data_IF_446608693563
#
_entry.id   IF_446608693563
#
_cell.length_a   1.000
_cell.length_b   1.000
_cell.length_c   1.000
_cell.angle_alpha   90.00
_cell.angle_beta   90.00
_cell.angle_gamma   90.00
#
_symmetry.space_group_name_H-M   'P 1'
#
loop_
_entity.id
_entity.type
_entity.pdbx_description
1 polymer ?
#
# COMPACT_ATOMS: atom_id res chain seq x y z
N UNK A 1 51.24 -61.55 21.02
CA UNK A 1 51.22 -59.58 20.75
C UNK A 1 50.24 -59.59 19.49
N UNK A 2 49.16 -58.87 19.85
CA UNK A 2 48.16 -58.25 18.91
C UNK A 2 48.09 -58.80 17.15
N UNK A 3 47.27 -59.48 17.07
CA UNK A 3 46.00 -59.22 16.50
C UNK A 3 45.73 -58.26 15.10
N UNK A 4 45.12 -59.03 14.48
CA UNK A 4 44.65 -58.49 12.91
C UNK A 4 43.35 -58.09 13.03
N UNK A 5 42.91 -56.74 12.19
CA UNK A 5 41.66 -56.94 11.44
C UNK A 5 41.51 -56.09 10.15
N UNK A 6 40.34 -56.73 9.72
CA UNK A 6 40.25 -56.62 8.48
C UNK A 6 39.32 -54.96 8.29
N UNK A 7 39.54 -54.15 6.93
CA UNK A 7 38.74 -53.71 5.85
C UNK A 7 37.33 -53.12 6.58
N UNK A 8 37.09 -52.06 5.34
CA UNK A 8 36.10 -51.11 4.99
C UNK A 8 35.04 -50.34 5.87
N UNK A 9 34.97 -49.29 5.24
CA UNK A 9 33.82 -48.47 5.58
C UNK A 9 33.44 -47.12 4.96
N UNK A 10 33.13 -46.90 3.66
CA UNK A 10 32.74 -45.25 3.35
C UNK A 10 31.85 -44.96 3.55
N UNK A 11 31.44 -43.97 3.90
CA UNK A 11 30.24 -43.13 4.20
C UNK A 11 30.88 -41.49 4.07
N UNK A 12 30.13 -41.30 2.59
CA UNK A 12 29.70 -39.51 2.46
C UNK A 12 28.59 -39.03 3.62
N UNK A 13 28.81 -38.00 4.05
CA UNK A 13 27.66 -37.06 4.53
C UNK A 13 27.59 -35.62 4.88
N UNK A 14 27.73 -34.62 4.28
CA UNK A 14 27.08 -34.23 3.77
C UNK A 14 26.87 -32.96 4.26
N UNK A 15 27.33 -31.88 3.66
CA UNK A 15 27.40 -30.62 3.75
C UNK A 15 26.19 -29.95 3.51
N UNK A 16 25.21 -29.72 4.43
CA UNK A 16 24.15 -29.10 4.10
C UNK A 16 24.03 -27.45 4.19
N UNK A 17 24.27 -27.59 3.13
CA UNK A 17 24.13 -26.08 3.01
C UNK A 17 22.57 -25.87 3.00
N UNK A 18 22.29 -25.19 3.86
CA UNK A 18 21.15 -24.92 4.33
C UNK A 18 20.89 -23.61 3.18
N UNK A 19 19.95 -23.65 2.26
CA UNK A 19 19.54 -23.10 1.05
C UNK A 19 18.39 -21.67 1.93
N UNK A 20 19.05 -20.63 2.36
CA UNK A 20 18.53 -19.66 2.48
C UNK A 20 17.40 -19.31 1.34
N UNK A 21 16.01 -19.79 1.35
CA UNK A 21 15.19 -19.47 0.58
C UNK A 21 14.99 -17.89 1.07
N UNK A 22 16.18 -16.84 0.54
CA UNK A 22 15.52 -15.60 0.42
C UNK A 22 14.45 -15.54 -0.50
N UNK A 23 13.16 -15.58 0.03
CA UNK A 23 12.29 -14.97 -0.64
C UNK A 23 12.32 -13.29 -1.57
N UNK A 24 12.42 -13.24 -2.60
CA UNK A 24 13.15 -11.72 -3.21
C UNK A 24 11.85 -11.38 -2.89
N UNK A 25 11.92 -10.53 -1.89
CA UNK A 25 11.32 -9.27 -1.36
C UNK A 25 10.90 -8.35 -2.57
N UNK A 26 9.46 -8.61 -3.16
CA UNK A 26 9.18 -7.96 -4.17
C UNK A 26 8.62 -6.72 -4.10
N UNK A 27 8.13 -6.32 -2.68
CA UNK A 27 7.68 -5.04 -1.87
C UNK A 27 8.53 -4.06 -1.18
N UNK A 28 8.34 -3.11 -2.13
CA UNK A 28 8.83 -1.71 -1.89
C UNK A 28 8.30 -0.98 -0.09
N UNK A 29 9.14 -1.62 0.92
CA UNK A 29 8.46 -1.43 2.46
C UNK A 29 9.27 -0.42 2.94
N UNK A 30 10.79 0.08 2.03
CA UNK A 30 11.46 1.28 2.16
C UNK A 30 12.20 1.26 3.86
N UNK A 31 12.40 0.07 4.89
CA UNK A 31 12.59 0.00 5.83
C UNK A 31 14.32 -0.22 5.32
N UNK A 32 14.69 -1.05 4.57
CA UNK A 32 15.72 -0.78 4.49
C UNK A 32 17.07 0.14 3.83
N UNK A 33 15.83 1.23 4.15
CA UNK A 33 16.90 2.63 3.63
C UNK A 33 17.17 3.12 5.06
N UNK A 34 18.27 3.69 5.20
CA UNK A 34 19.00 4.11 6.61
C UNK A 34 18.86 5.58 6.41
N UNK A 35 17.73 6.38 7.67
CA UNK A 35 17.81 7.58 7.76
C UNK A 35 17.99 8.10 9.70
N UNK A 36 18.77 9.09 9.43
CA UNK A 36 18.54 9.59 11.21
C UNK A 36 17.04 9.85 11.36
N UNK A 37 16.24 9.91 13.13
CA UNK A 37 15.16 10.36 12.95
C UNK A 37 14.45 11.52 12.21
N UNK A 38 13.34 11.53 11.77
CA UNK A 38 12.56 12.98 11.54
C UNK A 38 14.17 13.52 10.69
N UNK A 39 13.93 13.32 9.68
CA UNK A 39 14.87 13.38 8.41
C UNK A 39 14.67 13.06 6.78
N UNK A 40 14.93 13.00 6.03
CA UNK A 40 14.83 12.61 4.64
C UNK A 40 16.12 12.68 3.91
N UNK A 41 16.22 12.54 2.70
CA UNK A 41 17.01 11.75 1.80
C UNK A 41 16.36 12.47 0.50
N UNK A 42 17.08 13.47 -0.14
CA UNK A 42 16.24 14.21 -1.82
C UNK A 42 17.28 14.58 -2.41
N UNK A 43 18.53 13.88 -2.52
CA UNK A 43 19.79 14.04 -3.30
C UNK A 43 20.40 15.19 -3.25
N UNK A 44 20.37 15.68 -2.30
CA UNK A 44 21.18 17.04 -1.32
C UNK A 44 22.11 17.25 -1.35
N UNK A 45 22.74 15.50 -1.32
CA UNK A 45 24.13 15.31 -1.07
C UNK A 45 24.88 15.14 -1.99
N UNK A 46 24.04 15.64 -3.22
CA UNK A 46 24.79 15.64 -4.56
C UNK A 46 25.42 14.61 -4.84
N UNK A 47 24.50 13.14 -4.78
CA UNK A 47 25.17 11.92 -5.00
C UNK A 47 24.67 11.16 -6.45
N UNK A 48 25.46 9.89 -6.89
CA UNK A 48 24.90 10.05 -8.32
C UNK A 48 25.90 10.51 -9.44
N UNK A 49 25.06 10.82 -10.85
CA UNK A 49 25.82 11.11 -12.08
C UNK A 49 25.46 12.91 -11.95
N UNK A 50 26.66 13.40 -11.87
CA UNK A 50 25.96 14.58 -12.52
C UNK A 50 26.84 15.25 -13.95
N UNK A 51 25.47 15.99 -14.83
CA UNK A 51 25.37 16.45 -15.33
C UNK A 51 24.78 17.87 -15.65
N UNK A 52 25.89 18.99 -16.42
CA UNK A 52 25.47 20.72 -16.04
C UNK A 52 24.83 21.01 -14.96
N UNK A 53 25.23 20.66 -13.70
CA UNK A 53 24.25 21.10 -12.86
C UNK A 53 23.04 20.10 -12.01
N UNK A 54 22.86 18.91 -12.90
CA UNK A 54 21.93 18.19 -12.28
C UNK A 54 22.66 16.66 -11.97
N UNK A 55 22.12 16.23 -10.31
CA UNK A 55 22.87 14.94 -9.58
C UNK A 55 21.62 14.13 -9.87
N UNK A 56 21.69 13.35 -10.85
CA UNK A 56 20.98 12.15 -11.07
C UNK A 56 20.96 10.40 -9.99
N UNK A 57 20.51 10.41 -9.50
CA UNK A 57 20.85 9.19 -8.13
C UNK A 57 19.35 8.41 -8.82
N UNK A 58 19.58 7.14 -8.20
CA UNK A 58 18.63 6.11 -7.72
C UNK A 58 18.64 5.18 -6.09
N UNK A 59 17.59 5.49 -5.53
CA UNK A 59 17.64 4.30 -4.75
C UNK A 59 16.96 2.92 -4.67
N UNK A 60 16.75 1.53 -4.24
CA UNK A 60 16.05 0.91 -4.60
C UNK A 60 15.54 0.14 -3.20
N UNK A 61 13.97 -0.17 -3.60
CA UNK A 61 13.44 -1.11 -2.29
C UNK A 61 12.61 -2.12 -3.09
N UNK A 62 12.70 -3.43 -2.52
CA UNK A 62 12.09 -4.38 -3.33
C UNK A 62 12.65 -4.41 -4.64
N UNK A 63 12.14 -4.96 -5.35
CA UNK A 63 11.82 -5.13 -6.99
C UNK A 63 11.64 -3.70 -7.85
N UNK A 64 12.11 -2.42 -7.22
CA UNK A 64 11.72 -1.06 -7.69
C UNK A 64 13.16 -0.15 -7.70
N UNK A 65 13.19 0.34 -8.68
CA UNK A 65 13.71 1.84 -8.63
C UNK A 65 13.37 3.35 -8.70
N UNK A 66 13.45 3.50 -7.68
CA UNK A 66 13.18 5.00 -7.73
C UNK A 66 14.15 6.17 -8.16
N UNK A 67 14.56 6.96 -9.20
CA UNK A 67 14.92 8.21 -9.41
C UNK A 67 14.58 9.08 -8.57
N UNK A 68 15.47 10.16 -9.08
CA UNK A 68 15.90 11.03 -7.96
C UNK A 68 17.15 12.41 -8.55
N UNK A 69 16.85 13.43 -8.87
CA UNK A 69 17.29 14.40 -9.61
C UNK A 69 17.16 15.74 -8.40
N UNK A 70 18.11 15.82 -8.15
CA UNK A 70 19.04 17.11 -7.37
C UNK A 70 19.70 18.44 -8.39
N UNK A 71 18.77 19.91 -8.83
CA UNK A 71 19.24 20.44 -9.52
C UNK A 71 20.17 21.72 -8.65
N UNK A 72 20.62 21.88 -9.42
CA UNK A 72 21.95 22.82 -8.60
C UNK A 72 22.51 24.29 -9.48
N UNK A 73 21.71 23.88 -10.79
CA UNK A 73 21.99 24.54 -12.23
C UNK A 73 22.01 26.14 -12.18
N UNK A 74 20.91 26.70 -10.84
CA UNK A 74 21.15 27.99 -11.00
C UNK A 74 21.97 28.42 -9.81
N UNK A 75 22.21 27.71 -9.10
CA UNK A 75 23.44 28.19 -7.69
C UNK A 75 23.47 26.96 -7.27
N UNK A 76 24.49 26.74 -6.65
CA UNK A 76 24.85 25.31 -5.33
C UNK A 76 23.90 25.92 -3.82
N UNK A 77 24.11 27.31 -3.62
CA UNK A 77 22.98 27.82 -2.53
C UNK A 77 21.45 27.64 -3.06
N UNK A 78 21.24 27.50 -4.09
CA UNK A 78 19.81 27.46 -3.82
C UNK A 78 19.63 26.20 -5.09
N UNK A 79 20.26 25.06 -4.60
CA UNK A 79 19.98 23.66 -5.34
C UNK A 79 18.64 22.76 -4.38
N UNK A 80 17.50 22.43 -5.38
CA UNK A 80 15.95 21.96 -5.28
C UNK A 80 15.89 20.37 -5.17
N UNK A 81 15.35 19.25 -5.01
CA UNK A 81 14.83 18.35 -5.52
C UNK A 81 13.71 18.71 -6.34
N UNK A 82 14.49 18.36 -7.86
CA UNK A 82 13.53 18.71 -9.11
C UNK A 82 12.93 17.80 -9.63
N UNK A 83 13.04 16.85 -9.35
CA UNK A 83 12.36 15.32 -10.31
C UNK A 83 12.69 13.98 -9.19
N UNK A 84 11.68 13.31 -9.14
CA UNK A 84 11.36 12.03 -8.82
C UNK A 84 10.69 11.86 -7.19
N UNK A 85 12.22 10.65 -6.79
CA UNK A 85 11.08 10.20 -5.59
C UNK A 85 12.34 10.93 -4.30
N UNK A 86 12.17 10.73 -2.65
CA UNK A 86 12.65 11.07 -1.98
C UNK A 86 12.17 10.47 -0.74
N UNK A 87 12.86 9.39 -0.46
CA UNK A 87 12.69 9.25 0.85
C UNK A 87 12.74 9.72 2.45
N UNK A 88 11.84 9.50 3.35
CA UNK A 88 11.68 10.47 4.41
C UNK A 88 11.20 9.54 5.74
N UNK A 89 11.36 9.77 7.38
CA UNK A 89 10.87 9.48 8.16
C UNK A 89 10.27 10.50 9.10
N UNK A 90 10.38 12.04 8.32
CA UNK A 90 9.51 13.25 9.07
C UNK A 90 8.51 12.47 9.65
N UNK A 91 7.83 13.21 10.87
CA UNK A 91 6.56 13.00 11.71
C UNK A 91 5.97 14.73 11.89
N UNK A 92 6.38 15.44 10.58
CA UNK A 92 5.74 17.17 10.73
C UNK A 92 4.46 16.61 10.03
N UNK A 93 3.49 16.62 10.45
CA UNK A 93 1.80 16.63 9.59
C UNK A 93 0.91 18.07 9.97
N UNK A 94 1.88 18.90 10.39
CA UNK A 94 1.17 20.32 10.50
C UNK A 94 1.80 21.68 10.53
N UNK A 95 2.93 21.65 10.26
CA UNK A 95 3.68 23.45 9.09
C UNK A 95 3.08 23.10 7.65
N UNK A 96 2.72 24.20 7.47
CA UNK A 96 2.37 24.82 6.48
C UNK A 96 3.48 25.05 4.93
N UNK A 97 2.63 24.97 3.89
CA UNK A 97 3.80 25.72 2.83
C UNK A 97 5.05 24.78 2.50
N UNK A 98 6.08 25.30 1.43
CA UNK A 98 6.75 24.73 0.86
C UNK A 98 8.23 24.24 1.96
N UNK A 99 8.46 24.32 3.25
CA UNK A 99 8.95 23.77 3.99
C UNK A 99 8.86 22.54 4.31
N UNK A 100 7.68 22.15 4.11
CA UNK A 100 7.18 20.87 4.56
C UNK A 100 7.02 19.41 3.49
N UNK A 101 8.31 19.74 2.83
CA UNK A 101 8.09 19.08 1.14
C UNK A 101 8.05 17.56 1.81
N UNK A 102 8.79 17.13 2.50
CA UNK A 102 8.97 15.90 3.01
C UNK A 102 8.47 14.65 3.78
N UNK A 103 7.00 15.23 4.40
CA UNK A 103 6.18 14.88 5.11
C UNK A 103 4.96 14.42 4.78
N UNK A 104 4.77 12.83 4.81
CA UNK A 104 3.79 12.49 4.89
C UNK A 104 2.40 12.82 5.74
N UNK A 105 0.75 13.44 5.06
CA UNK A 105 0.44 13.96 5.68
C UNK A 105 -0.49 12.82 7.47
N UNK A 106 -0.02 11.67 7.32
CA UNK A 106 0.12 10.61 8.00
C UNK A 106 1.12 11.07 9.48
N UNK A 107 2.41 11.30 9.38
CA UNK A 107 3.38 11.54 10.60
C UNK A 107 3.96 10.39 10.43
N UNK A 108 3.62 9.27 10.05
CA UNK A 108 4.19 7.67 9.70
C UNK A 108 4.26 6.97 8.83
N UNK A 109 5.26 6.17 8.28
CA UNK A 109 4.62 4.89 7.29
C UNK A 109 3.34 4.31 7.27
N UNK A 110 3.06 2.68 6.63
CA UNK A 110 2.01 1.86 6.59
C UNK A 110 2.03 1.23 7.79
N UNK A 111 1.08 0.78 8.80
CA UNK A 111 1.18 0.22 9.88
C UNK A 111 2.25 0.34 11.01
N UNK A 112 2.46 1.54 10.77
CA UNK A 112 4.03 2.60 11.98
C UNK A 112 5.09 2.00 11.65
N UNK A 113 5.14 1.83 10.04
CA UNK A 113 6.81 1.56 9.69
C UNK A 113 7.18 3.15 9.31
N UNK A 114 8.74 3.31 9.70
CA UNK A 114 9.70 4.56 9.88
C UNK A 114 10.02 5.40 8.84
N UNK A 115 9.73 4.51 7.25
CA UNK A 115 10.37 5.24 6.22
C UNK A 115 8.73 5.31 5.39
N UNK A 116 8.89 6.17 4.63
CA UNK A 116 8.11 6.66 3.71
C UNK A 116 8.53 6.94 2.42
N UNK A 117 7.76 7.07 1.33
CA UNK A 117 8.73 7.65 -0.12
C UNK A 117 7.85 9.51 -0.38
N UNK A 118 8.07 10.65 -0.97
CA UNK A 118 7.31 11.44 -0.96
C UNK A 118 8.02 11.74 -2.80
N UNK A 119 6.80 11.52 -3.56
CA UNK A 119 6.71 11.66 -4.76
C UNK A 119 6.69 13.45 -5.38
N UNK A 120 7.72 13.54 -6.24
CA UNK A 120 7.88 14.95 -6.57
C UNK A 120 7.05 14.56 -8.33
N UNK A 121 5.42 15.46 -8.87
CA UNK A 121 5.16 14.70 -9.78
C UNK A 121 5.54 16.48 -10.68
N UNK A 122 6.13 17.03 -10.75
CA UNK A 122 6.79 18.84 -11.14
C UNK A 122 6.95 18.24 -12.60
N UNK A 123 7.63 17.18 -12.85
CA UNK A 123 8.12 16.47 -13.92
C UNK A 123 7.85 15.31 -13.69
N UNK A 124 8.12 13.94 -14.71
CA UNK A 124 8.09 12.95 -14.63
C UNK A 124 8.64 11.96 -13.86
N UNK A 125 7.97 11.48 -13.34
CA UNK A 125 7.56 10.63 -11.57
C UNK A 125 7.35 8.89 -11.88
N UNK A 126 8.95 8.52 -12.50
CA UNK A 126 8.82 6.81 -13.22
C UNK A 126 9.32 6.25 -11.94
N UNK A 127 8.50 5.16 -11.48
CA UNK A 127 9.16 3.84 -10.76
C UNK A 127 9.62 2.82 -12.11
N UNK A 128 10.88 2.07 -12.02
CA UNK A 128 11.35 1.54 -13.03
C UNK A 128 11.39 -0.24 -11.95
N UNK A 129 10.49 -0.91 -12.95
CA UNK A 129 10.39 -2.58 -12.22
C UNK A 129 11.62 -3.32 -12.51
N UNK A 130 12.40 -4.13 -11.68
CA UNK A 130 13.70 -4.75 -11.80
C UNK A 130 12.87 -6.74 -11.31
N UNK A 131 14.12 -7.31 -11.13
CA UNK A 131 13.59 -8.76 -10.62
C UNK A 131 12.34 -9.60 -11.33
N UNK A 132 11.35 -9.61 -10.33
CA UNK A 132 10.44 -10.22 -10.50
C UNK A 132 9.20 -9.14 -10.51
N UNK A 133 9.23 -8.27 -10.46
CA UNK A 133 7.97 -6.86 -10.63
C UNK A 133 8.53 -7.20 -12.51
N UNK A 134 9.68 -7.05 -12.88
CA UNK A 134 9.35 -6.65 -14.03
C UNK A 134 8.79 -7.79 -15.22
N UNK A 135 8.45 -6.56 -16.11
CA UNK A 135 7.30 -7.21 -16.98
C UNK A 135 6.27 -8.37 -16.60
N UNK A 136 5.81 -7.75 -15.43
CA UNK A 136 4.88 -8.94 -14.36
C UNK A 136 3.58 -7.60 -13.95
N UNK A 137 2.52 -8.34 -13.17
CA UNK A 137 1.75 -7.07 -12.63
C UNK A 137 1.95 -6.77 -11.50
N UNK A 138 1.84 -5.75 -10.79
CA UNK A 138 1.93 -5.15 -9.52
C UNK A 138 0.53 -5.06 -8.86
N UNK A 139 0.83 -5.65 -7.42
CA UNK A 139 -0.63 -5.79 -6.69
C UNK A 139 -1.14 -4.08 -6.85
N UNK A 140 -0.40 -3.58 -6.24
CA UNK A 140 -1.13 -1.59 -5.47
C UNK A 140 0.03 -1.26 -4.75
N UNK A 141 -0.51 -0.30 -4.45
CA UNK A 141 0.79 0.95 -3.63
C UNK A 141 -0.10 1.61 -2.05
N UNK A 142 0.14 1.71 -1.27
CA UNK A 142 -0.62 2.66 -0.14
C UNK A 142 -0.16 4.36 -0.74
N UNK A 143 -1.25 5.16 -0.58
CA UNK A 143 -0.97 6.41 -1.41
C UNK A 143 -1.54 7.34 0.15
N UNK A 144 -1.14 8.32 0.33
CA UNK A 144 -1.65 9.49 0.55
C UNK A 144 -1.48 10.87 0.44
N UNK A 145 -1.65 11.70 0.83
CA UNK A 145 -1.07 13.43 0.78
C UNK A 145 0.32 13.48 1.37
N UNK A 146 0.76 15.05 0.90
CA UNK A 146 1.74 15.01 1.17
C UNK A 146 1.13 16.26 2.09
N UNK A 147 2.06 16.36 3.29
CA UNK A 147 1.91 17.54 4.43
C UNK A 147 1.53 18.37 3.84
N UNK A 148 2.32 19.46 3.01
CA UNK A 148 2.19 20.54 2.17
C UNK A 148 0.81 20.61 1.37
N UNK A 149 0.67 19.99 0.76
CA UNK A 149 -0.47 19.56 -0.67
C UNK A 149 -1.97 19.78 0.39
N UNK A 150 -1.51 18.61 1.60
CA UNK A 150 -2.99 18.48 2.15
C UNK A 150 -3.30 19.96 3.16
N UNK A 151 -2.06 20.51 3.54
CA UNK A 151 -2.76 22.02 4.05
C UNK A 151 -2.85 22.89 3.19
N UNK A 152 -2.25 22.52 2.13
CA UNK A 152 -2.54 24.09 0.70
C UNK A 152 -3.98 23.71 0.45
N UNK A 153 -4.49 22.95 0.28
CA UNK A 153 -5.81 22.55 0.12
C UNK A 153 -6.66 22.68 0.79
N UNK A 154 -6.52 22.79 2.00
CA UNK A 154 -7.73 22.99 3.33
C UNK A 154 -7.38 24.18 3.43
N UNK A 155 -6.58 25.36 3.43
CA UNK A 155 -6.50 26.89 4.13
C UNK A 155 -5.57 27.61 2.77
N UNK A 156 -5.59 27.26 1.62
CA UNK A 156 -5.27 27.95 0.65
C UNK A 156 -3.25 28.47 1.09
N UNK A 157 -2.74 29.11 -0.09
CA UNK A 157 -1.50 29.61 0.03
C UNK A 157 -1.00 30.78 -0.72
N UNK A 158 0.07 31.26 -0.45
CA UNK A 158 0.37 32.27 -1.64
C UNK A 158 0.23 31.88 -3.20
N UNK A 159 0.04 31.20 -3.31
CA UNK A 159 -0.12 30.54 -4.91
C UNK A 159 -1.75 29.78 -5.23
N UNK A 160 -1.88 28.78 -4.46
CA UNK A 160 -2.88 27.70 -4.22
C UNK A 160 -4.17 28.41 -3.47
N UNK A 161 -5.25 27.91 -3.77
CA UNK A 161 -7.04 28.31 -3.24
C UNK A 161 -7.27 27.54 -2.44
N UNK A 162 -8.05 27.36 -1.35
CA UNK A 162 -8.78 27.39 -0.22
C UNK A 162 -10.14 26.24 -1.86
N UNK A 163 -9.77 24.70 -1.19
CA UNK A 163 -10.58 24.25 -1.68
C UNK A 163 -11.95 24.33 -0.75
N UNK A 164 -13.29 24.32 -1.79
CA UNK A 164 -14.49 24.07 -1.46
C UNK A 164 -14.72 25.82 -1.78
N UNK A 165 -13.52 26.64 -1.96
CA UNK A 165 -13.62 28.41 -1.76
C UNK A 165 -14.40 28.40 -0.52
N UNK A 166 -14.61 30.17 -0.40
CA UNK A 166 -15.23 30.70 0.53
C UNK A 166 -16.49 30.27 0.93
N UNK A 167 -17.48 29.77 0.92
CA UNK A 167 -18.57 29.09 0.87
C UNK A 167 -18.69 27.56 0.83
N UNK A 168 -17.62 27.03 0.87
CA UNK A 168 -17.55 25.65 0.90
C UNK A 168 -18.00 24.27 -0.50
N UNK A 169 -18.32 25.46 -1.54
CA UNK A 169 -18.79 24.60 -2.50
C UNK A 169 -18.51 24.80 -3.49
N UNK A 170 -17.10 25.07 -4.00
CA UNK A 170 -16.29 25.17 -5.26
C UNK A 170 -15.99 23.37 -5.43
N UNK A 171 -16.33 23.35 -6.80
CA UNK A 171 -16.01 21.53 -7.03
C UNK A 171 -14.80 21.16 -7.47
N UNK A 172 -13.76 21.55 -6.27
CA UNK A 172 -12.62 21.12 -6.29
C UNK A 172 -12.20 19.41 -6.07
N UNK A 173 -10.96 19.31 -6.46
CA UNK A 173 -10.59 18.19 -6.47
C UNK A 173 -9.05 17.95 -6.64
N UNK A 174 -8.47 17.03 -6.07
CA UNK A 174 -6.47 16.88 -6.41
C UNK A 174 -6.60 15.12 -6.38
N UNK A 175 -6.30 15.07 -7.58
CA UNK A 175 -6.63 13.55 -8.52
C UNK A 175 -5.29 12.76 -8.96
N UNK A 176 -4.74 12.09 -7.83
CA UNK A 176 -3.24 11.30 -8.85
C UNK A 176 -4.03 10.30 -10.05
N UNK A 177 -3.64 10.36 -11.57
CA UNK A 177 -3.13 9.47 -12.27
C UNK A 177 -2.47 8.28 -12.37
N UNK A 178 -2.19 7.19 -12.86
CA UNK A 178 -1.40 6.27 -12.58
C UNK A 178 -1.40 5.12 -13.85
N UNK A 179 -0.41 5.37 -14.64
CA UNK A 179 -0.10 4.81 -16.13
C UNK A 179 0.93 3.63 -15.54
N UNK A 180 0.85 2.24 -16.43
CA UNK A 180 1.93 1.39 -16.51
C UNK A 180 2.62 1.65 -17.69
N UNK A 181 4.01 1.58 -18.03
CA UNK A 181 4.44 1.39 -19.00
C UNK A 181 4.94 -0.46 -19.48
N UNK A 182 4.91 -0.73 -21.07
CA UNK A 182 5.29 -1.75 -21.39
C UNK A 182 6.07 -1.55 -23.26
N UNK A 183 7.40 -1.87 -22.97
CA UNK A 183 8.44 -1.38 -23.85
C UNK A 183 8.38 0.03 -24.18
N UNK A 184 8.48 0.80 -23.19
CA UNK A 184 8.32 2.12 -23.41
C UNK A 184 7.35 2.57 -24.28
N UNK A 185 6.16 1.99 -23.72
CA UNK A 185 4.80 2.70 -24.43
C UNK A 185 4.10 2.74 -23.12
N UNK A 186 2.98 3.56 -23.18
CA UNK A 186 2.19 3.86 -21.97
C UNK A 186 0.81 2.64 -22.20
N UNK A 187 0.12 1.83 -21.29
CA UNK A 187 -0.68 1.11 -20.91
C UNK A 187 -2.20 1.71 -21.19
N UNK A 188 -3.05 1.30 -21.89
CA UNK A 188 -4.32 1.79 -22.76
C UNK A 188 -5.05 2.17 -21.38
N UNK A 189 -5.25 1.53 -20.09
CA UNK A 189 -5.76 2.27 -19.29
C UNK A 189 -4.84 2.27 -18.08
N UNK A 190 -5.73 3.27 -17.19
CA UNK A 190 -4.92 3.93 -16.25
C UNK A 190 -5.70 3.59 -15.19
N UNK A 191 -5.05 3.69 -13.34
CA UNK A 191 -5.74 4.33 -12.53
C UNK A 191 -5.76 5.33 -11.96
N UNK A 192 -7.07 5.75 -11.30
CA UNK A 192 -7.15 7.14 -10.64
C UNK A 192 -7.71 7.05 -9.45
N UNK A 193 -6.92 7.92 -8.63
CA UNK A 193 -7.52 8.07 -6.74
C UNK A 193 -7.37 9.35 -7.00
N UNK A 194 -8.41 9.60 -5.74
CA UNK A 194 -8.37 10.91 -5.70
C UNK A 194 -7.93 11.29 -4.32
N UNK A 195 -7.16 12.25 -4.03
CA UNK A 195 -6.57 12.59 -2.84
C UNK A 195 -7.19 13.94 -2.00
N UNK A 196 -7.96 14.32 -2.88
CA UNK A 196 -9.22 15.65 -2.42
C UNK A 196 -10.40 15.19 -3.17
N UNK A 197 -11.66 15.47 -3.16
CA UNK A 197 -12.91 15.34 -3.96
C UNK A 197 -13.91 16.49 -3.13
N UNK A 198 -14.09 17.71 -4.19
CA UNK A 198 -15.18 18.46 -3.16
C UNK A 198 -16.75 18.68 -4.26
N UNK A 199 -16.72 17.84 -4.99
CA UNK A 199 -17.43 17.29 -6.05
C UNK A 199 -18.85 17.54 -5.60
N UNK A 200 -19.17 16.93 -4.16
CA UNK A 200 -20.51 16.11 -3.85
C UNK A 200 -21.91 17.18 -3.42
N UNK A 201 -23.00 17.22 -3.75
CA UNK A 201 -23.80 17.61 -3.58
C UNK A 201 -24.33 17.90 -2.22
N UNK A 202 -23.43 17.29 -1.34
CA UNK A 202 -23.33 17.46 0.00
C UNK A 202 -22.18 17.73 0.36
N UNK A 203 -21.50 18.88 0.97
CA UNK A 203 -20.24 19.19 1.39
C UNK A 203 -19.78 18.42 2.97
N UNK A 204 -20.51 17.72 3.42
CA UNK A 204 -20.27 16.57 4.37
C UNK A 204 -19.67 15.69 4.59
N UNK A 205 -19.78 15.29 2.81
CA UNK A 205 -18.79 13.73 2.05
C UNK A 205 -17.42 14.48 1.05
N UNK A 206 -17.46 15.71 1.25
CA UNK A 206 -16.20 16.22 0.79
C UNK A 206 -14.89 15.69 2.11
N UNK A 207 -13.67 15.67 0.71
CA UNK A 207 -12.87 14.98 1.76
C UNK A 207 -10.93 15.71 1.28
N UNK A 208 -10.21 15.69 1.79
CA UNK A 208 -9.08 15.66 1.79
C UNK A 208 -8.41 14.17 2.50
N UNK A 209 -7.88 13.62 1.60
CA UNK A 209 -6.93 11.98 2.15
C UNK A 209 -5.99 12.23 2.92
N UNK A 210 -6.39 11.94 4.92
CA UNK A 210 -5.35 12.02 5.58
C UNK A 210 -4.47 11.08 6.01
N UNK A 211 -5.03 9.62 6.01
CA UNK A 211 -4.43 7.92 6.09
C UNK A 211 -4.24 7.68 4.46
N UNK A 212 -3.31 6.53 5.15
CA UNK A 212 -2.51 5.80 3.99
C UNK A 212 -4.18 4.79 3.18
N UNK A 213 -4.24 4.97 1.68
CA UNK A 213 -5.09 4.48 1.26
C UNK A 213 -4.49 3.09 0.21
N UNK A 214 -5.13 1.94 0.06
CA UNK A 214 -4.80 1.30 -1.15
C UNK A 214 -4.97 1.08 -1.86
N UNK A 215 -4.06 1.57 -3.42
CA UNK A 215 -4.72 1.64 -4.85
C UNK A 215 -4.00 0.18 -5.05
N UNK A 216 -5.14 -0.15 -5.80
CA UNK A 216 -5.07 -1.73 -6.76
C UNK A 216 -4.72 -1.32 -8.20
N UNK A 217 -3.27 -1.22 -8.43
CA UNK A 217 -2.51 -1.01 -9.72
C UNK A 217 -2.31 -2.53 -10.40
N UNK A 218 -3.60 -3.88 -10.16
CA UNK A 218 -3.77 -4.64 -11.09
C UNK A 218 -4.58 -4.64 -12.29
N UNK A 219 -5.48 -3.45 -12.78
CA UNK A 219 -6.04 -3.03 -13.62
C UNK A 219 -4.98 -2.79 -14.91
N UNK A 220 -3.42 -2.45 -14.46
CA UNK A 220 -2.56 -2.08 -15.69
C UNK A 220 -2.06 -2.90 -16.13
N UNK A 221 -2.25 -4.37 -15.38
CA UNK A 221 -1.90 -5.54 -16.62
C UNK A 221 -0.51 -5.64 -16.48
N UNK A 222 0.30 -6.13 -17.15
CA UNK A 222 1.82 -6.64 -17.15
C UNK A 222 2.59 -4.87 -17.47
N UNK A 223 3.53 -4.68 -16.48
CA UNK A 223 3.84 -3.57 -16.59
C UNK A 223 5.62 -3.77 -16.45
N UNK A 224 6.47 -3.31 -16.93
CA UNK A 224 7.81 -2.94 -16.69
C UNK A 224 8.10 -1.91 -15.50
N UNK A 225 7.22 -0.63 -15.97
CA UNK A 225 7.58 0.69 -15.00
C UNK A 225 6.41 1.30 -15.02
N UNK A 226 6.28 2.39 -13.40
CA UNK A 226 4.62 2.95 -13.19
C UNK A 226 5.16 4.49 -13.16
N UNK A 227 4.15 5.12 -14.09
CA UNK A 227 4.44 6.55 -14.03
C UNK A 227 3.37 7.07 -12.71
N UNK A 228 3.47 8.52 -12.24
CA UNK A 228 2.62 8.88 -11.48
C UNK A 228 2.05 10.24 -11.77
N UNK A 229 1.14 10.80 -11.88
CA UNK A 229 1.00 12.26 -12.46
C UNK A 229 -0.16 12.55 -11.89
N UNK A 230 0.26 14.62 -10.63
CA UNK A 230 -0.82 15.06 -9.95
C UNK A 230 -1.97 15.95 -11.16
N UNK A 231 -3.14 15.81 -11.00
CA UNK A 231 -3.95 17.63 -11.35
C UNK A 231 -4.92 17.51 -10.37
N UNK A 232 -5.08 18.85 -10.77
CA UNK A 232 -6.20 19.27 -9.77
C UNK A 232 -6.91 20.39 -10.25
N UNK A 233 -8.45 20.71 -9.87
CA UNK A 233 -8.91 21.76 -10.26
C UNK A 233 -8.40 23.33 -10.25
N UNK A 234 -7.32 22.96 -8.91
CA UNK A 234 -7.19 24.89 -9.23
C UNK A 234 -5.77 24.69 -9.75
N UNK A 235 -5.73 25.43 -10.71
CA UNK A 235 -4.65 25.95 -11.98
C UNK A 235 -4.60 27.53 -12.46
N UNK A 236 -3.34 27.95 -12.59
CA UNK A 236 -3.13 29.23 -12.85
C UNK A 236 -2.88 29.31 -14.10
N UNK A 237 -1.87 29.91 -14.60
CA UNK A 237 -1.73 30.77 -15.70
C UNK A 237 0.10 29.87 -16.26
N UNK A 238 0.77 29.00 -15.18
CA UNK A 238 1.62 28.26 -15.27
C UNK A 238 1.69 26.94 -15.00
N UNK A 239 0.28 26.58 -14.90
CA UNK A 239 -0.32 24.94 -14.32
C UNK A 239 -0.78 24.51 -13.25
N UNK A 240 -1.09 23.57 -12.50
CA UNK A 240 -1.76 23.31 -11.19
C UNK A 240 -0.85 24.47 -10.14
N UNK A 241 -1.37 25.23 -9.55
CA UNK A 241 -0.97 25.72 -8.36
C UNK A 241 -1.03 24.89 -6.94
N UNK A 242 -1.78 23.73 -6.69
CA UNK A 242 -1.97 22.86 -5.47
C UNK A 242 -0.67 21.97 -5.56
N UNK A 243 0.20 22.08 -4.81
CA UNK A 243 1.67 21.10 -4.64
C UNK A 243 1.76 20.34 -5.35
N UNK A 244 2.64 20.12 -6.26
CA UNK A 244 2.84 18.44 -6.78
C UNK A 244 3.26 17.68 -6.11
N UNK A 245 2.90 17.19 -4.73
CA UNK A 245 4.00 16.44 -4.00
C UNK A 245 2.52 15.12 -3.73
N UNK A 246 2.68 14.02 -3.25
CA UNK A 246 2.04 13.08 -2.36
C UNK A 246 2.89 12.04 -1.97
N UNK A 247 2.75 10.87 -1.25
CA UNK A 247 3.63 10.31 -0.20
C UNK A 247 2.94 8.50 -0.63
N UNK A 248 3.94 7.60 -0.70
CA UNK A 248 3.90 6.49 -1.30
C UNK A 248 4.26 5.84 -0.65
N UNK A 249 4.21 3.98 -0.06
CA UNK A 249 4.13 3.30 1.05
C UNK A 249 3.92 2.05 0.77
N UNK A 250 4.65 0.55 0.63
CA UNK A 250 4.51 -0.22 0.45
C UNK A 250 4.16 -0.91 -1.16
N UNK A 251 4.74 -0.59 -1.70
CA UNK A 251 4.58 -0.58 -3.13
C UNK A 251 4.95 -1.67 -3.83
N UNK A 252 4.29 -2.44 -4.46
CA UNK A 252 4.17 -4.31 -4.82
C UNK A 252 3.97 -5.28 -3.65
N UNK A 253 2.80 -4.33 -2.40
CA UNK A 253 2.76 -5.42 -1.55
C UNK A 253 1.71 -6.08 -1.70
N UNK A 254 2.44 -7.85 -2.34
CA UNK A 254 1.37 -9.03 -2.88
C UNK A 254 0.67 -9.73 -1.10
N UNK A 255 0.76 -8.99 -0.21
CA UNK A 255 -0.03 -9.64 1.30
C UNK A 255 -0.94 -7.96 1.61
N UNK A 256 -1.61 -7.49 0.50
CA UNK A 256 -2.94 -6.89 0.62
C UNK A 256 -3.79 -8.24 0.98
N UNK A 257 -3.68 -8.25 2.37
CA UNK A 257 -4.29 -8.87 3.54
C UNK A 257 -6.12 -8.04 2.88
N UNK A 258 -6.63 -9.15 2.41
CA UNK A 258 -8.22 -8.94 2.38
C UNK A 258 -8.55 -7.53 2.44
N UNK A 259 -8.77 -6.50 1.51
CA UNK A 259 -9.72 -5.50 2.50
C UNK A 259 -10.35 -5.48 3.75
N UNK A 260 -10.39 -5.56 4.70
CA UNK A 260 -11.22 -5.29 5.82
C UNK A 260 -12.30 -4.24 5.11
N UNK A 261 -12.65 -4.63 3.92
CA UNK A 261 -14.33 -3.98 3.89
C UNK A 261 -14.81 -3.74 5.17
N UNK A 262 -14.51 -2.90 5.95
CA UNK A 262 -15.00 -2.07 7.00
C UNK A 262 -16.81 -1.82 6.83
N UNK A 263 -16.96 -2.95 6.13
CA UNK A 263 -18.83 -2.85 5.84
C UNK A 263 -19.19 -4.13 6.71
N UNK A 264 -19.65 -4.09 8.00
CA UNK A 264 -21.25 -4.24 8.59
C UNK A 264 -21.39 -5.57 8.83
N UNK A 265 -20.52 -6.45 8.30
CA UNK A 265 -21.00 -8.13 8.40
C UNK A 265 -20.52 -8.69 9.94
N UNK A 266 -20.80 -8.16 10.77
CA UNK A 266 -19.68 -8.40 11.75
C UNK A 266 -20.72 -10.09 12.35
N UNK A 267 -20.28 -10.80 12.60
CA UNK A 267 -20.72 -12.29 13.18
C UNK A 267 -19.80 -12.67 14.51
N UNK A 268 -20.60 -13.55 15.35
CA UNK A 268 -19.40 -14.29 16.25
C UNK A 268 -19.27 -15.21 16.48
N UNK A 269 -18.49 -16.54 17.06
CA UNK A 269 -18.95 -17.81 16.79
C UNK A 269 -18.21 -18.42 18.24
N UNK A 270 -19.48 -19.17 19.64
CA UNK A 270 -18.82 -19.07 20.37
C UNK A 270 -20.08 -20.39 21.36
N UNK A 271 -19.23 -21.37 21.55
CA UNK A 271 -17.73 -21.13 22.00
C UNK A 271 -16.69 -21.57 21.24
N UNK A 272 -15.71 -21.26 21.47
CA UNK A 272 -14.51 -21.88 20.81
C UNK A 272 -13.50 -21.81 21.32
N UNK A 273 -12.91 -23.37 21.94
CA UNK A 273 -13.20 -24.19 21.47
C UNK A 273 -14.69 -24.44 21.97
N UNK A 274 -15.42 -25.61 20.94
CA UNK A 274 -16.78 -26.16 21.22
C UNK A 274 -16.62 -27.41 21.42
N UNK A 275 -17.77 -28.33 21.73
CA UNK A 275 -17.69 -29.92 22.26
C UNK A 275 -18.83 -30.58 21.29
N UNK A 276 -20.13 -30.17 21.44
CA UNK A 276 -21.49 -30.21 20.81
C UNK A 276 -22.10 -29.60 19.64
N UNK A 277 -22.09 -28.38 20.18
CA UNK A 277 -23.03 -27.44 19.04
C UNK A 277 -22.13 -25.57 19.44
N UNK A 278 -21.77 -24.85 18.68
CA UNK A 278 -21.64 -24.14 18.22
C UNK A 278 -22.57 -22.77 17.92
N UNK A 279 -23.08 -21.89 18.96
CA UNK A 279 -23.90 -20.45 18.61
C UNK A 279 -22.99 -19.52 17.69
N UNK A 280 -23.83 -18.98 16.46
CA UNK A 280 -23.40 -17.99 16.10
C UNK A 280 -24.25 -16.82 16.04
N UNK A 281 -24.00 -15.82 16.18
CA UNK A 281 -24.66 -14.54 16.63
C UNK A 281 -24.35 -13.57 15.55
N UNK A 282 -25.75 -13.52 14.59
CA UNK A 282 -25.55 -12.75 13.20
C UNK A 282 -25.92 -11.19 13.33
N UNK A 283 -25.29 -10.00 13.19
CA UNK A 283 -26.13 -8.52 13.42
C UNK A 283 -27.13 -8.26 12.25
N UNK A 284 -26.87 -9.36 10.71
CA UNK A 284 -27.96 -9.20 9.61
C UNK A 284 -28.01 -10.69 9.23
N UNK A 285 -29.06 -10.03 7.99
CA UNK A 285 -29.59 -11.64 7.38
C UNK A 285 -28.63 -12.25 6.29
N UNK A 286 -28.14 -13.80 6.47
CA UNK A 286 -27.07 -14.09 5.46
C UNK A 286 -27.83 -15.29 4.90
N UNK A 287 -27.48 -14.97 3.74
CA UNK A 287 -27.65 -15.57 1.96
C UNK A 287 -26.91 -17.21 2.28
N UNK A 288 -26.14 -17.22 2.77
CA UNK A 288 -25.32 -19.05 3.39
C UNK A 288 -24.26 -18.76 4.37
N UNK A 289 -24.18 -19.74 4.58
CA UNK A 289 -23.97 -20.51 6.12
C UNK A 289 -23.04 -21.85 5.22
N UNK A 290 -22.13 -22.02 6.17
CA UNK A 290 -21.19 -23.33 5.61
C UNK A 290 -20.08 -23.53 6.47
N UNK A 291 -20.52 -25.15 6.90
CA UNK A 291 -19.05 -25.51 7.62
C UNK A 291 -17.61 -26.24 6.50
N UNK A 292 -16.74 -25.84 7.24
CA UNK A 292 -16.01 -26.39 5.85
C UNK A 292 -14.80 -27.30 6.33
N UNK A 293 -14.29 -28.52 6.16
CA UNK A 293 -13.21 -28.85 6.76
C UNK A 293 -12.00 -28.71 6.47
N UNK A 294 -10.99 -28.54 7.18
CA UNK A 294 -9.53 -28.47 6.58
C UNK A 294 -8.83 -28.78 5.00
N UNK A 295 -9.73 -29.92 4.78
CA UNK A 295 -9.41 -30.23 3.36
C UNK A 295 -10.56 -29.31 2.16
N UNK A 296 -11.35 -28.11 2.80
CA UNK A 296 -12.18 -27.28 1.74
C UNK A 296 -13.74 -28.27 1.94
N UNK A 297 -13.65 -29.50 2.20
CA UNK A 297 -15.16 -30.28 1.76
C UNK A 297 -16.05 -29.71 3.02
N UNK A 298 -17.11 -29.29 2.14
CA UNK A 298 -18.55 -28.44 2.65
C UNK A 298 -19.46 -29.91 3.47
N UNK A 299 -19.11 -29.32 4.72
CA UNK A 299 -19.75 -30.59 5.57
C UNK A 299 -21.41 -30.37 6.04
N UNK A 300 -21.73 -28.66 6.48
CA UNK A 300 -22.83 -28.66 6.71
C UNK A 300 -23.22 -27.07 5.72
N UNK A 301 -24.46 -26.98 5.60
CA UNK A 301 -24.86 -25.77 4.47
C UNK A 301 -26.11 -25.40 4.95
N UNK A 302 -26.21 -24.06 5.12
CA UNK A 302 -27.95 -23.41 5.33
C UNK A 302 -27.65 -22.01 4.55
N UNK A 303 -29.48 -21.80 4.25
CA UNK A 303 -29.93 -21.01 3.37
C UNK A 303 -30.75 -19.98 3.84
N UNK A 304 -30.57 -18.26 3.84
CA UNK A 304 -31.35 -17.34 3.82
C UNK A 304 -31.79 -17.86 5.19
N UNK A 305 -30.35 -17.27 6.07
CA UNK A 305 -30.70 -17.11 7.82
C UNK A 305 -30.92 -15.58 7.85
N UNK A 306 -31.44 -15.72 8.96
CA UNK A 306 -32.31 -14.35 9.44
C UNK A 306 -31.26 -13.75 10.33
N UNK A 307 -30.95 -12.33 10.79
CA UNK A 307 -30.38 -12.01 11.99
C UNK A 307 -30.74 -12.74 13.48
N UNK A 308 -29.67 -12.63 14.07
CA UNK A 308 -30.00 -13.37 15.39
C UNK A 308 -29.24 -14.43 15.72
N UNK A 309 -29.42 -14.79 17.06
CA UNK A 309 -28.23 -16.31 17.46
C UNK A 309 -29.32 -17.76 16.90
N UNK A 310 -27.44 -18.37 16.07
CA UNK A 310 -28.77 -19.58 15.81
C UNK A 310 -27.61 -20.54 16.25
N UNK A 311 -28.07 -22.02 17.30
CA UNK A 311 -26.95 -23.02 17.34
C UNK A 311 -26.90 -23.70 16.00
N UNK A 312 -25.62 -24.55 15.72
CA UNK A 312 -25.65 -26.03 14.98
C UNK A 312 -25.13 -26.68 15.88
N UNK A 313 -25.65 -27.69 15.37
CA UNK A 313 -25.04 -28.98 16.46
C UNK A 313 -24.02 -30.24 15.68
N UNK A 314 -22.47 -30.11 16.23
CA UNK A 314 -21.72 -30.46 15.52
C UNK A 314 -21.15 -32.15 16.04
N UNK A 315 -22.29 -32.64 17.16
CA UNK A 315 -21.96 -34.44 17.49
C UNK A 315 -21.54 -35.20 16.70
N UNK A 316 -21.92 -35.20 15.33
CA UNK A 316 -21.38 -35.70 14.37
C UNK A 316 -19.77 -35.85 14.08
N UNK A 317 -19.29 -34.33 13.53
CA UNK A 317 -18.06 -34.34 13.33
C UNK A 317 -16.91 -34.60 14.49
N UNK A 318 -15.73 -34.98 13.73
CA UNK A 318 -14.65 -35.82 14.60
C UNK A 318 -14.29 -34.54 15.24
N UNK A 319 -12.95 -34.73 15.96
CA UNK A 319 -12.30 -33.37 16.48
C UNK A 319 -11.17 -33.27 15.96
N UNK A 320 -11.09 -31.90 15.85
CA UNK A 320 -10.24 -31.04 14.28
C UNK A 320 -10.86 -29.65 14.29
N UNK A 321 -10.36 -28.84 13.45
CA UNK A 321 -10.64 -27.84 12.98
C UNK A 321 -11.56 -27.51 11.80
N UNK A 322 -12.50 -26.84 12.12
CA UNK A 322 -13.60 -26.60 10.95
C UNK A 322 -13.70 -24.76 10.79
N UNK A 323 -13.85 -24.53 9.62
CA UNK A 323 -14.18 -23.26 9.36
C UNK A 323 -15.67 -22.87 9.03
N UNK A 324 -16.02 -21.54 9.37
CA UNK A 324 -17.60 -21.56 9.26
C UNK A 324 -17.56 -20.32 8.48
N UNK A 325 -18.09 -20.23 7.19
CA UNK A 325 -18.23 -19.59 5.86
C UNK A 325 -19.75 -18.88 6.44
N UNK A 326 -19.23 -17.78 5.69
CA UNK A 326 -20.84 -17.13 5.60
C UNK A 326 -21.06 -15.79 4.70
N UNK A 327 -21.76 -15.74 3.77
CA UNK A 327 -21.93 -15.14 2.52
C UNK A 327 -22.94 -13.91 2.89
N UNK A 328 -22.86 -12.46 3.48
CA UNK A 328 -24.16 -12.02 2.96
C UNK A 328 -24.07 -11.20 2.04
N UNK A 329 -25.00 -10.78 1.27
CA UNK A 329 -25.34 -9.76 0.27
C UNK A 329 -23.47 -10.08 -0.89
N UNK A 330 -22.53 -9.08 -1.04
CA UNK A 330 -21.61 -9.80 -1.82
C UNK A 330 -19.93 -9.76 -0.91
N UNK A 331 -20.63 -10.09 0.50
CA UNK A 331 -19.20 -10.57 1.18
C UNK A 331 -19.28 -11.83 2.05
N UNK A 332 -18.00 -12.32 1.68
CA UNK A 332 -17.70 -13.86 2.62
C UNK A 332 -16.83 -13.56 3.71
N UNK A 333 -17.32 -13.94 4.81
CA UNK A 333 -16.55 -14.13 6.06
C UNK A 333 -16.57 -15.53 6.71
N UNK A 334 -15.28 -15.66 7.49
CA UNK A 334 -15.15 -17.09 7.39
C UNK A 334 -14.28 -17.19 9.08
N UNK A 335 -14.95 -17.87 10.06
CA UNK A 335 -14.08 -17.79 11.04
C UNK A 335 -13.89 -19.13 11.57
N UNK A 336 -12.98 -19.26 12.34
CA UNK A 336 -11.94 -20.87 12.39
C UNK A 336 -12.96 -21.25 13.71
N UNK A 337 -13.23 -22.26 13.82
CA UNK A 337 -13.50 -23.04 14.97
C UNK A 337 -13.14 -24.35 15.60
N UNK A 338 -12.44 -24.68 16.79
CA UNK A 338 -11.90 -25.87 16.95
C UNK A 338 -13.22 -26.90 17.60
N UNK A 339 -13.12 -27.69 17.14
CA UNK A 339 -14.47 -29.27 17.67
C UNK A 339 -13.37 -29.72 18.59
N UNK A 340 -13.84 -30.00 19.72
CA UNK A 340 -12.95 -30.80 20.78
C UNK A 340 -13.64 -32.33 21.93
#
# INVERSE_FOLDING_TARGET
>A
MRKIYKMAGFICLGLVLSSQNTNAQTVSDFEGLTLSSNSFWDGSDMSGTHNNGLFTSTFMSGDAIYPNVYDTSFSLAFGFWSTGFAYSNMTDSTTSGSGNLYSARTAEGVNGSSNYVIANTSNQCIVNLTGAAANNTVSGVYITNGTYPAISMRDGDAFAKQFGGASGNDPDWFKLTIWGYTGGNLTTDSVEFYLADYRFTNNAQDYIVKDWNWVDLTPLGTIDSVIFVLTSSDNGAFGMNTPSFFALDNFNDQTVSVSELIAETNFSVYPNPTKNNVSIKLENDVRLLQIIDVTGKVIITQSNIAKGIHSLDLRDLNNGIYFIKIIANRQVKVERIIKQ
#
